data_IF_008382661804
#
_entry.id   IF_008382661804
#
_cell.length_a   1.000
_cell.length_b   1.000
_cell.length_c   1.000
_cell.angle_alpha   90.00
_cell.angle_beta   90.00
_cell.angle_gamma   90.00
#
_symmetry.space_group_name_H-M   'P 1'
#
loop_
_entity.id
_entity.type
_entity.pdbx_description
1 polymer ?
#
# COMPACT_ATOMS: atom_id res chain seq x y z
N UNK A 1 59.47 14.36 21.42
CA UNK A 1 58.84 13.27 20.87
C UNK A 1 58.06 12.81 22.39
N UNK A 2 58.53 12.17 23.25
CA UNK A 2 57.73 11.34 24.07
C UNK A 2 56.89 12.43 24.82
N UNK A 3 57.09 13.63 25.28
CA UNK A 3 55.90 14.63 25.70
C UNK A 3 54.79 14.73 24.99
N UNK A 4 54.42 14.75 23.79
CA UNK A 4 53.24 14.82 22.93
C UNK A 4 52.78 13.61 23.02
N UNK A 5 53.68 12.68 22.83
CA UNK A 5 53.18 11.04 22.75
C UNK A 5 52.49 10.52 24.37
N UNK A 6 52.59 11.30 25.31
CA UNK A 6 52.11 10.88 26.27
C UNK A 6 51.13 12.06 26.72
N UNK A 7 50.87 13.14 26.19
CA UNK A 7 49.72 14.07 26.35
C UNK A 7 48.73 13.44 25.16
N UNK A 8 48.95 12.83 24.13
CA UNK A 8 48.10 12.30 23.47
C UNK A 8 47.70 11.23 23.89
N UNK A 9 47.91 9.99 24.24
CA UNK A 9 47.31 9.31 24.82
C UNK A 9 46.59 9.19 26.11
N UNK A 10 47.20 10.81 26.91
CA UNK A 10 45.84 11.15 28.31
C UNK A 10 44.51 11.44 27.28
N UNK A 11 44.91 12.33 26.81
CA UNK A 11 43.86 12.87 25.96
C UNK A 11 42.71 11.68 24.94
N UNK A 12 43.76 11.08 24.91
CA UNK A 12 43.15 9.71 24.23
C UNK A 12 41.86 8.81 25.20
N UNK A 13 42.89 8.94 26.46
CA UNK A 13 42.68 7.70 27.90
C UNK A 13 41.26 8.62 28.56
N UNK A 14 41.22 9.76 28.61
CA UNK A 14 40.46 10.79 29.15
C UNK A 14 38.66 10.79 27.87
N UNK A 15 38.62 10.69 26.38
CA UNK A 15 37.77 11.16 25.60
C UNK A 15 37.33 9.54 26.02
N UNK A 16 38.08 7.98 25.69
CA UNK A 16 37.77 7.04 26.09
C UNK A 16 36.36 7.09 27.18
N UNK A 17 37.05 7.24 28.66
CA UNK A 17 36.71 7.56 30.01
C UNK A 17 35.47 8.52 29.76
N UNK A 18 35.22 9.55 29.39
CA UNK A 18 34.17 10.13 28.68
C UNK A 18 33.51 9.45 27.78
N UNK A 19 33.56 8.58 27.11
CA UNK A 19 32.24 8.00 26.10
C UNK A 19 31.96 6.53 27.01
N UNK A 20 32.59 6.24 28.02
CA UNK A 20 32.45 4.79 29.06
C UNK A 20 31.29 5.76 29.98
N UNK A 21 31.76 7.14 30.32
CA UNK A 21 30.72 7.57 31.69
C UNK A 21 29.65 8.47 30.86
N UNK A 22 29.34 8.40 29.49
CA UNK A 22 28.07 9.09 28.94
C UNK A 22 27.14 7.92 29.52
N UNK A 23 26.37 8.98 30.34
CA UNK A 23 24.76 7.98 30.80
C UNK A 23 24.18 7.13 29.75
N UNK A 24 23.89 5.91 30.16
CA UNK A 24 23.36 4.73 29.24
C UNK A 24 22.09 5.32 28.86
N UNK A 25 21.42 5.40 27.61
CA UNK A 25 20.00 5.41 27.29
C UNK A 25 18.94 4.38 27.68
N UNK A 26 18.24 4.99 28.33
CA UNK A 26 17.13 4.48 28.64
C UNK A 26 16.54 3.52 27.32
N UNK A 27 16.06 2.52 28.17
CA UNK A 27 14.72 1.88 27.01
C UNK A 27 14.12 2.89 26.44
N UNK A 28 13.50 3.91 26.69
CA UNK A 28 12.36 5.02 25.81
C UNK A 28 13.42 5.35 24.50
N UNK A 29 14.53 6.23 25.40
CA UNK A 29 15.34 6.76 24.61
C UNK A 29 15.74 6.29 23.22
N UNK A 30 16.30 4.44 23.84
CA UNK A 30 16.28 3.73 22.64
C UNK A 30 15.46 3.43 21.73
N UNK A 31 14.35 3.56 22.08
CA UNK A 31 12.92 2.96 21.13
C UNK A 31 12.76 4.64 20.43
N UNK A 32 12.77 5.49 21.32
CA UNK A 32 12.55 7.27 20.23
C UNK A 32 13.49 7.40 19.64
N UNK A 33 14.54 6.77 19.44
CA UNK A 33 16.46 6.74 18.53
C UNK A 33 15.49 5.72 17.13
N UNK A 34 15.38 4.46 17.51
CA UNK A 34 15.04 3.59 16.61
C UNK A 34 14.26 4.13 15.49
N UNK A 35 13.03 4.26 16.71
CA UNK A 35 11.68 4.71 15.86
C UNK A 35 11.71 6.23 14.98
N UNK A 36 12.97 6.81 15.32
CA UNK A 36 13.47 8.20 13.96
C UNK A 36 14.41 7.63 13.13
N UNK A 37 15.21 6.71 13.50
CA UNK A 37 15.62 6.15 12.45
C UNK A 37 15.08 4.98 11.45
N UNK A 38 14.00 4.21 11.65
CA UNK A 38 13.06 3.93 10.79
C UNK A 38 12.15 4.89 9.84
N UNK A 39 11.45 5.84 10.76
CA UNK A 39 11.18 6.62 10.54
C UNK A 39 11.66 7.90 9.09
N UNK A 40 12.67 8.33 9.25
CA UNK A 40 14.02 8.46 8.13
C UNK A 40 13.62 8.07 7.47
N UNK A 41 14.15 6.54 7.31
CA UNK A 41 14.85 5.40 6.37
C UNK A 41 13.25 5.04 5.34
N UNK A 42 12.31 5.08 6.30
CA UNK A 42 11.05 5.17 5.69
C UNK A 42 10.84 6.19 4.45
N UNK A 43 10.82 7.32 5.34
CA UNK A 43 10.69 8.83 4.43
C UNK A 43 12.01 8.99 3.21
N UNK A 44 13.37 8.30 3.24
CA UNK A 44 13.93 8.60 2.34
C UNK A 44 13.57 6.73 1.38
N UNK A 45 13.16 6.05 1.81
CA UNK A 45 12.95 4.96 0.71
C UNK A 45 11.08 5.31 0.15
N UNK A 46 10.31 6.05 0.62
CA UNK A 46 9.40 5.97 -0.14
C UNK A 46 9.47 6.91 -0.73
N UNK A 47 10.55 7.78 -0.71
CA UNK A 47 10.75 9.04 -2.10
C UNK A 47 11.27 8.31 -3.22
N UNK A 48 11.85 6.45 -3.36
CA UNK A 48 12.20 5.76 -4.39
C UNK A 48 10.72 5.45 -5.15
N UNK A 49 10.49 6.33 -5.81
CA UNK A 49 8.81 5.80 -6.63
C UNK A 49 9.36 5.26 -8.01
N UNK A 50 9.21 4.06 -8.80
CA UNK A 50 9.91 3.96 -10.17
C UNK A 50 8.16 4.49 -10.83
N UNK A 51 7.24 5.13 -9.96
CA UNK A 51 6.61 5.80 -10.88
C UNK A 51 5.79 6.91 -9.87
N UNK A 52 6.52 7.98 -10.55
CA UNK A 52 6.23 9.55 -10.24
C UNK A 52 4.59 9.70 -10.57
N UNK A 53 3.61 9.47 -10.10
CA UNK A 53 2.63 10.13 -10.61
C UNK A 53 2.25 10.98 -9.42
N UNK A 54 2.10 12.71 -9.90
CA UNK A 54 2.15 14.00 -8.51
C UNK A 54 0.72 13.58 -8.04
N UNK A 55 0.53 12.80 -6.61
CA UNK A 55 -0.84 13.06 -5.55
C UNK A 55 -0.66 14.39 -5.23
N UNK A 56 -1.97 15.06 -4.82
CA UNK A 56 -2.32 16.13 -4.36
C UNK A 56 -2.14 16.13 -2.56
N UNK A 57 -1.33 16.61 -2.31
CA UNK A 57 -0.77 16.51 -0.55
C UNK A 57 -1.82 16.95 -0.25
N UNK A 58 -2.45 17.60 -0.27
CA UNK A 58 -3.51 18.45 0.17
C UNK A 58 -4.39 17.18 0.37
N UNK A 59 -5.26 16.24 -0.41
CA UNK A 59 -5.93 15.91 -1.04
C UNK A 59 -5.60 14.24 -0.08
N UNK A 60 -4.54 13.98 -0.15
CA UNK A 60 -3.76 12.70 0.47
C UNK A 60 -3.81 12.86 2.12
N UNK A 61 -3.83 14.17 2.68
CA UNK A 61 -3.97 14.31 4.14
C UNK A 61 -5.34 14.94 4.71
N UNK A 62 -5.77 15.35 3.79
CA UNK A 62 -7.46 15.31 3.88
C UNK A 62 -8.25 14.44 4.22
N UNK A 63 -7.77 12.87 3.24
CA UNK A 63 -8.44 11.85 3.23
C UNK A 63 -9.21 11.03 4.90
N UNK A 64 -10.38 10.97 5.23
CA UNK A 64 -11.18 10.84 6.14
C UNK A 64 -10.64 9.29 6.96
N UNK A 65 -10.08 9.21 8.30
CA UNK A 65 -9.97 8.12 8.45
C UNK A 65 -11.02 7.22 8.87
N UNK A 66 -12.28 7.21 9.02
CA UNK A 66 -13.60 7.15 9.35
C UNK A 66 -14.09 6.61 8.18
N UNK A 67 -14.01 6.84 7.27
CA UNK A 67 -14.09 6.53 5.49
C UNK A 67 -15.01 7.52 4.88
N UNK A 68 -14.76 7.91 3.56
CA UNK A 68 -15.58 8.77 2.93
C UNK A 68 -15.41 8.14 1.52
N UNK A 69 -16.67 8.57 0.91
CA UNK A 69 -16.72 8.17 -0.55
C UNK A 69 -16.39 9.70 -1.20
N UNK A 70 -15.13 9.40 -2.09
CA UNK A 70 -14.74 10.34 -3.05
C UNK A 70 -15.05 10.04 -4.68
N UNK A 71 -15.87 11.47 -5.21
CA UNK A 71 -16.13 11.35 -6.68
C UNK A 71 -15.15 11.95 -7.77
N UNK A 72 -15.01 10.66 -8.37
CA UNK A 72 -13.43 10.69 -9.43
C UNK A 72 -14.12 10.93 -11.18
N UNK A 73 -12.76 11.13 -11.65
CA UNK A 73 -13.37 11.15 -12.96
C UNK A 73 -12.18 10.70 -13.71
N UNK A 74 -11.39 9.42 -13.46
CA UNK A 74 -9.81 8.76 -13.53
C UNK A 74 -9.78 7.86 -14.58
N UNK A 75 -8.98 7.81 -15.89
CA UNK A 75 -8.32 6.87 -16.28
C UNK A 75 -8.09 5.10 -15.72
N UNK A 76 -8.55 4.53 -15.97
CA UNK A 76 -8.29 3.15 -15.22
C UNK A 76 -6.69 2.92 -15.42
N UNK A 77 -6.11 3.19 -16.74
CA UNK A 77 -4.85 2.87 -16.63
C UNK A 77 -4.03 3.35 -15.74
N UNK A 78 -4.51 4.31 -15.37
CA UNK A 78 -3.36 5.52 -14.36
C UNK A 78 -3.99 5.07 -12.90
N UNK A 79 -5.50 4.71 -12.84
CA UNK A 79 -5.91 5.15 -11.50
C UNK A 79 -5.45 3.65 -10.42
N UNK A 80 -4.74 2.62 -10.60
CA UNK A 80 -4.10 1.79 -9.58
C UNK A 80 -3.13 2.94 -8.95
N UNK A 81 -2.06 2.66 -9.80
CA UNK A 81 -0.56 4.05 -9.90
C UNK A 81 -1.40 5.20 -9.07
N UNK A 82 -2.36 6.05 -9.27
CA UNK A 82 -2.65 7.34 -8.00
C UNK A 82 -2.86 6.44 -6.37
N UNK A 83 -3.63 5.56 -6.66
CA UNK A 83 -3.97 4.78 -5.15
C UNK A 83 -2.76 4.52 -4.72
N UNK A 84 -1.97 3.97 -5.62
CA UNK A 84 -1.03 3.03 -4.76
C UNK A 84 -0.07 4.33 -4.18
N UNK A 85 -0.02 5.68 -4.88
CA UNK A 85 0.88 6.68 -4.70
C UNK A 85 -0.23 7.63 -3.33
N UNK A 86 -1.47 7.40 -3.12
CA UNK A 86 -2.44 8.01 -2.32
C UNK A 86 -1.78 7.22 -1.10
N UNK A 87 -1.65 5.77 -0.88
CA UNK A 87 -1.42 4.98 -0.18
C UNK A 87 0.21 4.59 0.57
N UNK A 88 0.86 5.13 0.11
CA UNK A 88 2.17 5.07 0.23
C UNK A 88 2.71 5.85 1.64
N UNK A 89 3.20 5.51 2.21
CA UNK A 89 3.42 5.85 3.41
C UNK A 89 2.67 6.70 4.49
N UNK A 90 1.61 5.94 4.20
CA UNK A 90 0.63 5.78 5.65
C UNK A 90 1.12 4.63 6.44
N UNK A 91 1.00 4.96 7.89
CA UNK A 91 1.27 4.11 8.99
C UNK A 91 0.80 2.65 9.18
N UNK A 92 -0.58 3.17 8.82
CA UNK A 92 -1.35 1.86 9.53
C UNK A 92 -1.99 1.68 8.03
N UNK A 93 -2.84 0.41 8.15
CA UNK A 93 -3.86 -0.15 6.38
C UNK A 93 -4.88 0.53 6.11
N UNK A 94 -4.85 0.98 5.15
CA UNK A 94 -6.09 1.69 4.53
C UNK A 94 -6.37 1.06 3.46
N UNK A 95 -8.08 0.99 3.20
CA UNK A 95 -8.64 0.04 2.18
C UNK A 95 -9.26 1.08 1.09
N UNK A 96 -9.19 1.08 -0.04
CA UNK A 96 -10.01 1.84 -0.86
C UNK A 96 -10.62 1.09 -1.68
N UNK A 97 -11.83 1.27 -2.21
CA UNK A 97 -12.85 0.33 -3.24
C UNK A 97 -13.14 1.38 -3.81
N UNK A 98 -12.85 1.31 -5.15
CA UNK A 98 -13.29 1.98 -6.55
C UNK A 98 -14.47 0.96 -7.12
N UNK A 99 -15.27 2.19 -8.40
CA UNK A 99 -15.84 1.98 -9.26
C UNK A 99 -15.71 2.31 -10.55
N UNK A 100 -15.93 0.90 -11.73
CA UNK A 100 -15.35 1.40 -12.92
C UNK A 100 -16.24 0.88 -14.13
N UNK A 101 -16.28 1.45 -15.36
CA UNK A 101 -17.19 1.26 -15.97
C UNK A 101 -16.34 2.03 -17.53
N UNK A 102 -15.85 1.02 -18.30
CA UNK A 102 -15.50 1.26 -19.79
C UNK A 102 -14.32 2.04 -19.91
N UNK A 103 -13.60 1.52 -18.79
CA UNK A 103 -11.81 2.31 -18.74
C UNK A 103 -12.02 3.55 -17.90
N UNK A 104 -13.23 3.69 -17.43
CA UNK A 104 -13.25 4.94 -16.38
C UNK A 104 -13.66 4.55 -15.06
N UNK A 105 -12.55 5.32 -14.24
CA UNK A 105 -12.86 4.94 -12.83
C UNK A 105 -14.05 5.84 -12.30
N UNK A 106 -15.21 6.15 -11.76
CA UNK A 106 -16.12 7.53 -11.44
C UNK A 106 -15.81 7.70 -9.80
N UNK A 107 -15.51 6.84 -9.09
CA UNK A 107 -15.82 7.08 -7.93
C UNK A 107 -14.80 6.26 -6.35
N UNK A 108 -14.33 6.34 -5.58
CA UNK A 108 -13.44 5.46 -4.72
C UNK A 108 -14.40 6.06 -3.10
N UNK A 109 -14.39 4.72 -2.42
CA UNK A 109 -14.53 4.96 -1.21
C UNK A 109 -13.32 4.89 -0.04
N UNK A 110 -12.84 5.37 0.71
CA UNK A 110 -11.23 5.09 1.42
C UNK A 110 -11.71 5.23 2.88
N UNK A 111 -11.07 4.04 3.33
CA UNK A 111 -10.69 4.50 4.92
C UNK A 111 -10.07 3.82 5.63
N UNK A 112 -9.50 3.82 6.86
CA UNK A 112 -8.39 3.67 7.59
C UNK A 112 -8.61 2.39 8.50
N UNK A 113 -7.78 1.51 8.49
CA UNK A 113 -7.31 0.50 9.95
C UNK A 113 -7.36 0.90 10.77
N UNK A 114 -7.46 0.17 11.98
CA UNK A 114 -7.21 -0.11 13.09
C UNK A 114 -5.48 0.13 13.43
N UNK A 115 -4.80 -0.86 12.85
CA UNK A 115 -3.77 -0.58 12.65
C UNK A 115 -2.91 -0.76 11.63
N UNK A 116 -1.54 -1.21 11.85
CA UNK A 116 -0.74 -1.59 10.31
C UNK A 116 -0.74 -2.85 9.76
N UNK A 117 -1.42 -3.62 10.26
CA UNK A 117 -1.90 -4.70 9.52
C UNK A 117 -3.30 -5.46 9.45
N UNK A 118 -4.05 -4.56 9.84
CA UNK A 118 -5.72 -5.57 9.65
C UNK A 118 -6.31 -4.05 9.33
N UNK A 119 -7.38 -3.79 8.06
CA UNK A 119 -8.48 -3.01 7.79
C UNK A 119 -9.50 -3.83 6.81
N UNK A 120 -10.46 -3.63 7.61
CA UNK A 120 -12.25 -3.74 7.21
C UNK A 120 -12.67 -2.01 6.55
N UNK A 121 -13.72 -2.42 5.70
CA UNK A 121 -14.66 -1.53 5.21
C UNK A 121 -14.91 -1.12 6.28
N UNK A 122 -15.38 0.44 6.48
CA UNK A 122 -16.55 0.84 7.34
C UNK A 122 -17.83 1.38 6.45
N UNK A 123 -18.21 0.74 5.36
CA UNK A 123 -19.21 0.78 4.55
C UNK A 123 -19.24 -0.73 4.32
N UNK A 124 -21.10 -0.84 4.09
CA UNK A 124 -21.46 -1.77 3.63
C UNK A 124 -21.17 -2.44 2.08
N UNK A 125 -20.56 -3.14 1.35
CA UNK A 125 -20.77 -4.17 0.27
C UNK A 125 -22.06 -3.56 -0.40
N UNK A 126 -23.37 -3.29 -0.32
CA UNK A 126 -24.80 -2.64 -0.69
C UNK A 126 -24.22 -1.42 -1.04
N UNK A 127 -23.49 -0.50 -0.09
CA UNK A 127 -23.41 0.72 -0.41
C UNK A 127 -22.04 1.29 -1.70
N UNK A 128 -21.71 -0.01 -1.82
CA UNK A 128 -20.30 0.03 -3.45
C UNK A 128 -21.79 -0.03 -3.91
N UNK A 129 -22.33 -1.22 -4.26
CA UNK A 129 -23.19 -1.87 -5.48
C UNK A 129 -24.01 -0.66 -5.71
N UNK A 130 -24.89 -0.13 -4.68
CA UNK A 130 -25.73 1.43 -5.21
C UNK A 130 -25.30 2.40 -5.26
N UNK A 131 -23.86 2.15 -5.63
CA UNK A 131 -22.74 3.47 -6.25
C UNK A 131 -22.62 2.46 -7.67
N UNK A 132 -22.45 1.55 -7.85
CA UNK A 132 -22.10 1.08 -9.35
C UNK A 132 -23.36 1.22 -9.72
N UNK A 133 -24.37 1.11 -9.34
CA UNK A 133 -25.75 1.19 -10.30
C UNK A 133 -26.11 2.63 -10.42
N UNK A 134 -25.64 3.87 -9.62
CA UNK A 134 -25.78 4.94 -9.87
C UNK A 134 -24.84 5.52 -11.25
N UNK A 135 -23.53 4.82 -10.97
CA UNK A 135 -22.81 5.28 -12.21
C UNK A 135 -22.79 4.09 -13.27
N UNK A 136 -24.02 3.41 -12.97
CA UNK A 136 -23.93 1.84 -14.60
C UNK A 136 -22.57 1.61 -14.48
N UNK A 137 -21.47 1.10 -13.61
CA UNK A 137 -20.31 0.96 -13.62
C UNK A 137 -20.47 -1.32 -13.41
N UNK A 138 -19.48 -1.38 -14.09
CA UNK A 138 -19.57 -2.68 -14.56
C UNK A 138 -18.34 -3.86 -13.25
N UNK A 139 -17.53 -2.92 -13.03
CA UNK A 139 -16.10 -3.77 -11.95
C UNK A 139 -16.13 -2.69 -10.34
N UNK A 140 -15.95 -3.65 -9.36
CA UNK A 140 -15.44 -3.00 -8.20
C UNK A 140 -14.09 -3.70 -8.17
N UNK A 141 -12.98 -2.21 -7.64
CA UNK A 141 -11.61 -2.92 -7.64
C UNK A 141 -11.44 -2.37 -6.04
N UNK A 142 -10.63 -3.12 -5.41
CA UNK A 142 -10.29 -3.66 -4.17
C UNK A 142 -8.83 -3.00 -3.53
N UNK A 143 -8.70 -2.19 -3.28
CA UNK A 143 -6.92 -1.57 -2.98
C UNK A 143 -6.76 -1.58 -1.57
N UNK A 144 -5.88 -2.42 -0.82
CA UNK A 144 -5.12 -2.21 0.49
C UNK A 144 -3.79 -1.90 0.75
N UNK A 145 -3.00 -1.25 1.28
CA UNK A 145 -1.35 -1.10 1.43
C UNK A 145 -1.34 -2.05 2.93
N UNK A 146 -0.03 -2.48 2.43
CA UNK A 146 0.47 -3.16 3.42
C UNK A 146 1.91 -1.98 4.38
N UNK A 147 1.43 -1.66 5.34
CA UNK A 147 2.63 -0.26 5.71
C UNK A 147 3.63 -1.57 6.26
N UNK A 148 4.92 -0.89 5.53
CA UNK A 148 5.92 -1.51 6.14
C UNK A 148 7.34 -0.61 6.94
N UNK A 149 7.56 -0.79 7.89
CA UNK A 149 8.66 -0.45 8.73
C UNK A 149 9.94 -1.11 8.80
N UNK A 150 10.16 -2.02 8.11
CA UNK A 150 11.28 -2.81 7.87
C UNK A 150 11.74 -2.45 6.67
N UNK A 151 13.10 -1.65 6.65
CA UNK A 151 13.34 -1.45 5.09
C UNK A 151 13.46 -2.67 3.98
N UNK A 152 14.18 -3.94 4.98
CA UNK A 152 14.92 -5.11 3.92
C UNK A 152 13.76 -5.83 4.29
N UNK A 153 12.83 -5.91 3.91
CA UNK A 153 11.34 -6.32 4.20
C UNK A 153 11.05 -6.43 2.24
N UNK A 154 11.15 -7.44 1.57
CA UNK A 154 10.44 -6.98 0.01
C UNK A 154 9.41 -7.64 -0.35
N UNK A 155 8.83 -8.19 0.48
CA UNK A 155 7.71 -8.96 -0.04
C UNK A 155 6.23 -8.53 0.71
N UNK A 156 6.08 -7.18 1.35
CA UNK A 156 5.05 -6.68 1.51
C UNK A 156 3.74 -5.92 -0.07
N UNK A 157 4.27 -6.67 -1.09
CA UNK A 157 3.38 -6.78 -2.21
C UNK A 157 3.00 -8.23 -2.31
N UNK A 158 2.97 -9.15 -1.72
CA UNK A 158 2.00 -9.99 -1.48
C UNK A 158 1.47 -9.92 -0.98
N UNK A 159 -0.25 -11.03 -1.38
CA UNK A 159 -1.50 -10.52 -0.43
C UNK A 159 -1.32 -12.18 0.29
N UNK A 160 -1.60 -11.26 1.70
CA UNK A 160 -1.91 -12.75 2.91
C UNK A 160 -2.96 -13.87 2.44
N UNK A 161 -2.85 -14.61 3.61
CA UNK A 161 -4.08 -15.73 3.25
C UNK A 161 -5.45 -14.99 3.78
N UNK A 162 -5.44 -14.42 4.50
CA UNK A 162 -6.60 -13.50 4.86
C UNK A 162 -6.83 -12.59 3.77
N UNK A 163 -6.16 -12.19 3.02
CA UNK A 163 -6.48 -10.99 1.81
C UNK A 163 -7.46 -11.90 0.93
N UNK A 164 -7.07 -13.25 0.86
CA UNK A 164 -7.40 -13.82 -0.08
C UNK A 164 -8.69 -14.51 -0.20
N UNK A 165 -8.97 -14.51 1.43
CA UNK A 165 -10.04 -15.21 1.88
C UNK A 165 -11.16 -14.01 1.60
N UNK A 166 -10.92 -13.04 2.08
CA UNK A 166 -11.53 -11.65 2.30
C UNK A 166 -11.88 -11.35 1.05
N UNK A 167 -10.96 -11.34 -0.17
CA UNK A 167 -11.13 -11.08 -1.75
C UNK A 167 -12.25 -12.05 -2.02
N UNK A 168 -12.52 -13.47 -1.75
CA UNK A 168 -13.15 -14.39 -2.44
C UNK A 168 -14.80 -14.42 -1.48
N UNK A 169 -14.28 -13.68 -0.70
CA UNK A 169 -16.14 -13.30 0.14
C UNK A 169 -16.27 -12.27 -0.78
N UNK A 170 -15.91 -11.16 -0.29
CA UNK A 170 -16.45 -9.95 -1.29
C UNK A 170 -17.25 -10.45 -2.75
N UNK A 171 -15.89 -10.93 -3.49
CA UNK A 171 -16.54 -11.79 -4.95
C UNK A 171 -17.27 -12.28 -5.11
N UNK A 172 -18.00 -13.29 -4.35
CA UNK A 172 -19.18 -14.48 -4.21
C UNK A 172 -19.93 -12.81 -4.02
N UNK A 173 -20.10 -12.22 -3.22
CA UNK A 173 -21.08 -11.05 -2.29
C UNK A 173 -21.60 -10.87 -3.99
N UNK A 174 -20.76 -10.08 -4.59
CA UNK A 174 -21.38 -9.61 -5.35
C UNK A 174 -21.37 -9.87 -7.04
N UNK A 175 -20.36 -11.00 -7.27
CA UNK A 175 -20.25 -11.88 -8.69
C UNK A 175 -21.55 -11.71 -9.45
N UNK A 176 -22.66 -11.51 -9.06
CA UNK A 176 -24.12 -11.95 -9.68
C UNK A 176 -24.03 -10.69 -10.62
N UNK A 177 -23.84 -9.76 -10.41
CA UNK A 177 -23.63 -8.27 -11.43
C UNK A 177 -22.24 -7.73 -11.44
N UNK A 178 -20.91 -7.71 -10.30
CA UNK A 178 -20.09 -6.66 -11.27
C UNK A 178 -18.91 -7.90 -11.19
N UNK A 179 -17.73 -7.82 -11.20
CA UNK A 179 -16.04 -7.74 -11.49
C UNK A 179 -15.98 -7.82 -10.16
N UNK A 180 -15.13 -8.47 -9.95
CA UNK A 180 -14.09 -8.06 -8.26
C UNK A 180 -12.75 -8.23 -8.90
N UNK A 181 -12.25 -7.33 -8.45
CA UNK A 181 -10.54 -7.17 -8.52
C UNK A 181 -10.05 -6.56 -7.51
N UNK A 182 -8.30 -7.65 -6.70
CA UNK A 182 -8.22 -7.04 -5.35
C UNK A 182 -6.57 -6.63 -5.80
N UNK A 183 -6.00 -5.84 -4.75
CA UNK A 183 -4.62 -5.07 -5.35
C UNK A 183 -4.00 -4.79 -3.89
N UNK A 184 -2.86 -5.16 -4.10
CA UNK A 184 -2.14 -4.98 -2.44
C UNK A 184 -1.18 -3.65 -3.00
N UNK A 185 -0.79 -2.58 -2.30
CA UNK A 185 -0.39 -1.34 -2.56
C UNK A 185 1.04 -1.33 -1.57
N UNK A 186 2.15 -0.91 -1.97
CA UNK A 186 3.38 -0.86 -1.12
C UNK A 186 4.07 -0.38 -1.62
N UNK A 187 4.79 1.19 -1.22
CA UNK A 187 5.84 1.95 -1.45
C UNK A 187 5.40 2.93 -2.62
N UNK A 188 4.09 3.05 -3.14
CA UNK A 188 3.94 3.67 -4.36
C UNK A 188 3.54 2.86 -5.59
N UNK A 189 4.21 1.16 -5.08
CA UNK A 189 3.53 0.24 -6.40
C UNK A 189 2.40 -0.42 -5.86
N UNK A 190 1.95 -1.40 -7.01
CA UNK A 190 0.96 -2.24 -6.94
C UNK A 190 1.06 -3.49 -7.27
N UNK A 191 0.24 -4.20 -7.24
CA UNK A 191 0.37 -5.74 -7.89
C UNK A 191 -1.38 -6.03 -7.22
N UNK A 192 -1.81 -6.74 -8.51
CA UNK A 192 -3.27 -7.58 -8.81
C UNK A 192 -2.93 -9.04 -8.26
N UNK A 193 -3.92 -9.24 -6.96
CA UNK A 193 -3.50 -10.27 -6.33
C UNK A 193 -4.62 -11.54 -6.60
N UNK A 194 -5.39 -10.61 -6.91
CA UNK A 194 -7.44 -11.82 -7.21
C UNK A 194 -7.91 -11.15 -7.98
N UNK A 195 -9.14 -11.60 -8.72
CA UNK A 195 -10.07 -11.51 -9.74
C UNK A 195 -10.42 -12.52 -9.66
N UNK A 196 -12.04 -11.51 -10.27
CA UNK A 196 -13.53 -13.01 -10.54
C UNK A 196 -14.40 -11.68 -11.45
N UNK A 197 -15.17 -12.41 -11.97
CA UNK A 197 -15.71 -12.24 -12.94
C UNK A 197 -17.02 -12.28 -12.97
N UNK A 198 -17.82 -11.36 -13.37
CA UNK A 198 -19.55 -11.55 -13.52
C UNK A 198 -19.79 -12.67 -14.57
N UNK A 199 -20.96 -13.75 -14.37
CA UNK A 199 -20.99 -14.38 -15.27
C UNK A 199 -21.27 -13.50 -16.75
N UNK A 200 -22.38 -12.51 -16.29
CA UNK A 200 -22.92 -11.34 -17.48
C UNK A 200 -21.74 -11.28 -18.17
N UNK A 201 -20.71 -11.01 -18.12
CA UNK A 201 -19.75 -10.05 -18.42
C UNK A 201 -18.47 -11.45 -19.34
N UNK A 202 -18.65 -12.70 -19.69
CA UNK A 202 -18.10 -13.41 -20.23
C UNK A 202 -18.05 -13.46 -21.51
N UNK A 203 -17.34 -13.79 -22.32
CA UNK A 203 -15.68 -13.22 -22.59
C UNK A 203 -15.52 -11.88 -23.02
N UNK A 204 -16.69 -11.29 -23.82
CA UNK A 204 -16.11 -9.86 -24.10
C UNK A 204 -15.64 -9.16 -23.09
N UNK A 205 -15.78 -9.04 -22.01
CA UNK A 205 -15.27 -8.09 -21.31
C UNK A 205 -14.21 -8.21 -20.35
N UNK A 206 -13.40 -9.36 -20.79
CA UNK A 206 -11.75 -9.18 -20.69
C UNK A 206 -11.43 -7.37 -20.81
N UNK A 207 -11.58 -6.63 -21.45
CA UNK A 207 -11.27 -5.74 -21.78
C UNK A 207 -10.70 -4.68 -20.47
N UNK A 208 -11.27 -4.69 -19.52
CA UNK A 208 -10.79 -4.02 -18.35
C UNK A 208 -9.74 -4.99 -17.45
N UNK A 209 -9.45 -6.18 -17.32
CA UNK A 209 -8.40 -7.04 -17.01
C UNK A 209 -7.55 -6.81 -17.94
N UNK A 210 -7.45 -6.77 -19.38
CA UNK A 210 -6.52 -6.57 -20.43
C UNK A 210 -6.05 -5.19 -20.24
N UNK A 211 -6.90 -4.19 -20.31
CA UNK A 211 -6.48 -2.93 -20.05
C UNK A 211 -5.43 -2.63 -18.44
N UNK A 212 -5.93 -3.16 -17.67
CA UNK A 212 -4.87 -3.00 -16.45
C UNK A 212 -3.62 -3.96 -16.92
N UNK A 213 -3.54 -5.07 -17.24
CA UNK A 213 -2.58 -5.90 -17.66
C UNK A 213 -2.03 -5.53 -18.41
N UNK A 214 -2.16 -4.80 -19.55
CA UNK A 214 -1.29 -4.58 -20.71
C UNK A 214 -0.69 -3.45 -20.82
N UNK A 215 -1.40 -1.98 -19.60
CA UNK A 215 -0.66 -1.01 -18.87
C UNK A 215 0.37 -1.25 -18.20
N UNK A 216 0.14 -2.02 -17.33
CA UNK A 216 0.90 -3.09 -16.06
C UNK A 216 1.84 -3.82 -16.09
N UNK A 217 2.04 -4.54 -17.32
CA UNK A 217 2.59 -5.98 -17.54
C UNK A 217 3.85 -5.96 -16.92
N UNK A 218 5.05 -4.81 -16.79
CA UNK A 218 6.03 -5.22 -15.82
C UNK A 218 5.29 -5.32 -14.84
N UNK A 219 4.58 -5.11 -13.57
CA UNK A 219 4.49 -4.77 -12.59
C UNK A 219 3.41 -6.22 -12.61
N UNK A 220 2.79 -6.66 -13.11
CA UNK A 220 2.39 -7.81 -13.11
C UNK A 220 3.32 -9.08 -13.55
N UNK A 221 3.99 -9.24 -14.14
CA UNK A 221 5.20 -9.79 -14.19
C UNK A 221 6.39 -10.50 -13.19
N UNK A 222 6.60 -8.85 -12.07
CA UNK A 222 6.92 -9.65 -10.98
C UNK A 222 6.44 -10.06 -9.57
N UNK A 223 4.97 -10.39 -10.13
CA UNK A 223 3.74 -11.09 -8.96
C UNK A 223 3.64 -12.19 -9.70
N UNK A 224 3.78 -12.38 -11.16
CA UNK A 224 4.09 -13.81 -11.65
C UNK A 224 5.00 -14.60 -11.15
N UNK A 225 6.10 -14.02 -11.47
CA UNK A 225 7.42 -14.90 -11.09
C UNK A 225 7.37 -15.01 -9.54
N UNK A 226 7.50 -14.41 -8.77
CA UNK A 226 7.46 -14.71 -7.31
C UNK A 226 6.27 -15.82 -6.95
N UNK A 227 4.89 -15.76 -7.78
CA UNK A 227 3.90 -16.74 -7.44
C UNK A 227 4.65 -18.27 -7.96
N UNK A 228 4.99 -18.06 -9.34
CA UNK A 228 5.86 -19.00 -9.76
C UNK A 228 7.23 -19.78 -8.74
N UNK A 229 8.11 -19.06 -7.78
CA UNK A 229 9.14 -19.35 -7.35
C UNK A 229 8.64 -19.87 -5.54
N UNK A 230 7.02 -20.18 -5.55
CA UNK A 230 6.52 -20.70 -4.55
C UNK A 230 6.83 -19.90 -2.98
N UNK A 231 6.91 -18.58 -3.46
CA UNK A 231 6.71 -17.42 -1.97
C UNK A 231 5.27 -17.31 -1.70
N UNK A 232 4.19 -18.33 -2.35
CA UNK A 232 3.03 -18.08 -1.80
C UNK A 232 2.71 -19.42 -0.87
N UNK A 233 2.68 -19.43 0.74
CA UNK A 233 2.15 -20.64 1.16
C UNK A 233 1.34 -20.22 2.12
#
# INVERSE_FOLDING_TARGET
MYLVLIVFLWLLFEFIYFLFHLKPLNNNEIQKLSQKRKDKYIKQNYNFTLYNIPVNKSFKSSMKPSGKWYDVQENLSRFPSLVAALLKGKKHEWIVIAIEKDGIVYGFYANKGINNSTVSFNCSLDFIMSKCEAYNCSTIMCFHNHPNDNPHYQNCLLSSQQDLISARHCSNYVRKKYNWIDFVCERGRFVKYYEAYSPSFLPANAKTDYIITQNNISKFKNYKLHRELGFFH
#
